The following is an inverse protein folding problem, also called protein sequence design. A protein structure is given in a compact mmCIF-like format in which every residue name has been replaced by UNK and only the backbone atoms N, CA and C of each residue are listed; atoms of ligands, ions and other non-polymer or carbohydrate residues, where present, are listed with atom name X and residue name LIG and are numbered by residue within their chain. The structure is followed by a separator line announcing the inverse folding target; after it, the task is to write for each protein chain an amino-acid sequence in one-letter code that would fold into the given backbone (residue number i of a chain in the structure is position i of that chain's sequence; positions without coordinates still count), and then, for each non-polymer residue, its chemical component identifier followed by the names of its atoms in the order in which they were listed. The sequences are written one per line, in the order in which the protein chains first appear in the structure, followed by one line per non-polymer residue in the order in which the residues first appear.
data_IF_310119066509
#
_entry.id   IF_310119066509
#
_cell.length_a   1.000
_cell.length_b   1.000
_cell.length_c   1.000
_cell.angle_alpha   90.00
_cell.angle_beta   90.00
_cell.angle_gamma   90.00
#
_symmetry.space_group_name_H-M   'P 1'
#
loop_
_entity.id
_entity.type
_entity.pdbx_description
1 polymer ?
#
# COMPACT_ATOMS: atom_id res chain seq x y z
N UNK A 1 14.87 -1.71 23.09
CA UNK A 1 14.83 -0.54 23.29
C UNK A 1 13.51 0.16 23.67
N UNK A 2 12.26 -0.31 23.47
CA UNK A 2 11.13 -0.07 24.64
C UNK A 2 10.49 -0.97 25.29
N UNK A 3 11.74 -2.23 25.79
CA UNK A 3 10.92 -3.29 26.57
C UNK A 3 10.57 -2.51 28.05
N UNK A 4 11.51 -1.45 28.78
CA UNK A 4 11.34 -1.44 29.94
C UNK A 4 9.47 -0.53 29.93
N UNK A 5 8.80 0.23 28.97
CA UNK A 5 7.77 0.39 29.19
C UNK A 5 6.50 -0.09 29.21
N UNK A 6 6.88 -1.58 28.98
CA UNK A 6 5.91 -2.34 29.30
C UNK A 6 4.92 -2.48 27.93
N UNK A 7 3.72 -3.16 28.20
CA UNK A 7 2.61 -2.96 27.70
C UNK A 7 1.99 -2.16 26.89
N UNK A 8 1.31 -1.57 28.11
CA UNK A 8 0.44 -0.31 28.11
C UNK A 8 1.53 0.68 26.99
N UNK A 9 2.88 0.90 28.10
CA UNK A 9 3.72 2.20 27.02
C UNK A 9 3.89 1.89 25.74
N UNK A 10 4.04 0.83 24.97
CA UNK A 10 4.45 0.48 23.88
C UNK A 10 3.46 0.18 23.01
N UNK A 11 2.05 0.20 23.53
CA UNK A 11 1.08 0.49 23.28
C UNK A 11 0.72 2.13 22.72
N UNK A 12 1.51 2.95 23.92
CA UNK A 12 0.63 4.29 23.46
C UNK A 12 1.29 4.67 22.42
N UNK A 13 2.91 4.32 22.76
CA UNK A 13 4.04 4.60 21.42
C UNK A 13 3.35 3.82 20.27
N UNK A 14 2.98 2.75 19.81
CA UNK A 14 2.42 2.38 18.59
C UNK A 14 1.32 3.07 18.00
N UNK A 15 0.39 3.45 19.11
CA UNK A 15 -0.92 4.66 18.60
C UNK A 15 -0.29 6.21 18.19
N UNK A 16 0.64 6.56 19.20
CA UNK A 16 1.02 8.16 18.70
C UNK A 16 1.70 8.01 17.59
N UNK A 17 2.93 6.85 17.75
CA UNK A 17 3.62 6.26 15.96
C UNK A 17 2.93 6.59 14.79
N UNK A 18 1.66 5.87 14.64
CA UNK A 18 0.52 5.89 13.73
C UNK A 18 0.12 6.86 13.61
N UNK A 19 -0.19 7.88 15.01
CA UNK A 19 -1.07 8.95 14.39
C UNK A 19 -0.35 10.15 13.81
N UNK A 20 0.62 10.26 14.02
CA UNK A 20 1.53 11.12 13.82
C UNK A 20 2.49 10.29 12.17
N UNK A 21 2.86 9.42 11.85
CA UNK A 21 2.69 8.88 10.41
C UNK A 21 1.62 9.40 9.47
N UNK A 22 0.58 9.13 9.69
CA UNK A 22 -0.65 9.85 8.97
C UNK A 22 -0.46 11.51 8.84
N UNK A 23 0.00 12.05 9.45
CA UNK A 23 0.47 13.49 9.43
C UNK A 23 1.83 13.46 8.93
N UNK A 24 2.78 13.18 8.86
CA UNK A 24 3.71 13.15 8.04
C UNK A 24 3.93 12.87 6.69
N UNK A 25 3.28 11.72 6.33
CA UNK A 25 2.90 10.76 5.40
C UNK A 25 2.14 11.94 4.49
N UNK A 26 1.20 12.53 5.17
CA UNK A 26 0.03 13.34 4.42
C UNK A 26 1.16 15.03 3.77
N UNK A 27 2.12 15.23 4.50
CA UNK A 27 2.99 16.01 4.23
C UNK A 27 4.01 16.21 3.47
N UNK A 28 4.69 14.98 3.32
CA UNK A 28 5.45 14.27 1.98
C UNK A 28 4.55 14.08 1.22
N UNK A 29 3.63 13.43 1.13
CA UNK A 29 2.75 13.49 -0.68
C UNK A 29 2.28 14.49 -1.08
N UNK A 30 1.54 15.64 -0.39
CA UNK A 30 0.95 16.55 -0.39
C UNK A 30 2.21 17.80 -0.99
N UNK A 31 3.30 17.97 -0.81
CA UNK A 31 4.22 18.22 -1.18
C UNK A 31 5.26 17.69 -2.46
N UNK A 32 5.35 16.73 -2.41
CA UNK A 32 6.15 15.86 -3.43
C UNK A 32 5.09 16.26 -4.56
N UNK A 33 3.58 15.81 -4.69
CA UNK A 33 2.54 16.06 -5.69
C UNK A 33 2.97 17.81 -6.57
N UNK A 34 2.60 18.36 -5.14
CA UNK A 34 2.66 20.01 -6.07
C UNK A 34 4.60 20.13 -6.39
N UNK A 35 5.82 19.75 -5.62
CA UNK A 35 7.07 19.60 -6.89
C UNK A 35 6.78 19.09 -7.94
N UNK A 36 6.25 17.76 -8.65
CA UNK A 36 6.02 17.24 -9.21
C UNK A 36 5.31 18.01 -10.35
N UNK A 37 4.17 18.95 -9.88
CA UNK A 37 3.35 19.92 -10.93
C UNK A 37 4.13 21.06 -11.16
N UNK A 38 5.25 21.61 -10.54
CA UNK A 38 5.73 22.59 -10.34
C UNK A 38 7.37 22.79 -11.47
N UNK A 39 7.92 21.13 -11.10
CA UNK A 39 8.97 20.59 -12.18
C UNK A 39 8.20 19.92 -14.41
N UNK A 40 6.67 19.99 -13.99
CA UNK A 40 6.73 19.95 -15.45
C UNK A 40 6.12 18.17 -15.73
N UNK A 41 6.50 17.43 -14.67
CA UNK A 41 6.51 16.19 -14.74
C UNK A 41 4.82 15.97 -14.91
N UNK A 42 4.36 15.18 -16.59
CA UNK A 42 3.02 15.23 -16.43
C UNK A 42 2.05 14.78 -15.41
N UNK A 43 0.89 15.55 -15.50
CA UNK A 43 -0.17 15.34 -14.55
C UNK A 43 -0.46 13.90 -13.92
N UNK A 44 -0.85 13.05 -15.67
CA UNK A 44 -1.48 11.88 -15.34
C UNK A 44 -0.51 10.41 -15.05
N UNK A 45 0.73 10.58 -15.66
CA UNK A 45 1.40 9.16 -15.38
C UNK A 45 1.98 9.54 -13.96
N UNK A 46 2.88 10.72 -13.96
CA UNK A 46 3.74 10.98 -12.87
C UNK A 46 2.61 10.77 -11.59
N UNK A 47 1.51 11.33 -11.57
CA UNK A 47 0.65 11.58 -10.30
C UNK A 47 0.29 10.35 -9.90
N UNK A 48 0.03 9.21 -10.88
CA UNK A 48 0.07 8.47 -10.79
C UNK A 48 1.03 7.43 -10.07
N UNK A 49 1.72 7.16 -10.32
CA UNK A 49 3.17 6.33 -9.95
C UNK A 49 3.68 7.32 -8.74
N UNK A 50 3.89 8.54 -8.88
CA UNK A 50 4.01 9.52 -7.37
C UNK A 50 3.37 9.47 -6.37
N UNK A 51 2.28 9.45 -7.23
CA UNK A 51 0.77 9.57 -5.53
C UNK A 51 1.14 7.64 -4.83
N UNK A 52 0.81 6.71 -5.73
CA UNK A 52 1.06 5.45 -5.21
C UNK A 52 2.65 5.08 -4.55
N UNK A 53 3.51 5.82 -5.21
CA UNK A 53 5.23 5.38 -4.40
C UNK A 53 4.95 6.49 -3.06
N UNK A 54 4.85 7.55 -3.20
CA UNK A 54 4.41 8.36 -1.85
C UNK A 54 3.68 7.60 -0.67
N UNK A 55 2.52 7.36 -1.16
CA UNK A 55 1.92 6.44 -0.05
C UNK A 55 2.00 5.24 -0.18
N UNK A 56 2.66 4.35 -0.70
CA UNK A 56 3.11 3.40 -0.21
C UNK A 56 5.02 3.44 0.73
N UNK A 57 5.37 4.43 0.94
CA UNK A 57 6.31 5.16 1.70
C UNK A 57 6.50 4.45 3.27
N UNK A 58 5.45 4.64 3.71
CA UNK A 58 5.40 3.97 4.97
C UNK A 58 5.86 2.73 5.31
N UNK A 59 5.07 2.10 4.06
CA UNK A 59 5.50 0.47 4.05
C UNK A 59 6.94 -0.02 3.65
N UNK A 60 7.69 0.63 2.54
CA UNK A 60 8.63 0.62 2.53
C UNK A 60 10.07 0.75 3.51
N UNK A 61 9.38 1.51 4.20
CA UNK A 61 10.58 2.08 5.61
C UNK A 61 10.09 0.96 7.32
N UNK A 62 8.90 0.77 6.47
CA UNK A 62 8.88 -0.69 8.13
C UNK A 62 9.40 -1.69 7.64
N UNK A 63 9.44 -2.09 6.34
CA UNK A 63 10.19 -2.81 5.57
C UNK A 63 11.65 -2.88 5.85
N UNK A 64 12.44 -1.71 5.53
CA UNK A 64 13.96 -1.16 6.03
C UNK A 64 14.15 -1.65 7.60
N UNK A 65 13.07 -1.32 8.56
CA UNK A 65 13.86 -1.30 9.60
C UNK A 65 13.62 -2.70 10.52
N UNK A 66 12.86 -3.67 9.60
CA UNK A 66 12.24 -4.69 10.13
C UNK A 66 13.19 -6.32 9.04
N UNK A 67 13.53 -5.34 7.93
CA UNK A 67 14.67 -6.19 7.71
C UNK A 67 16.29 -6.29 8.39
N UNK A 68 16.44 -5.23 9.10
CA UNK A 68 17.74 -4.74 9.88
C UNK A 68 18.02 -6.05 10.99
N UNK A 69 16.10 -6.06 11.70
CA UNK A 69 16.49 -7.50 12.40
C UNK A 69 15.54 -8.41 12.46
N UNK A 70 16.28 -9.81 12.43
CA UNK A 70 15.43 -11.45 11.95
C UNK A 70 14.22 -11.21 12.59
N UNK A 71 13.85 -11.08 13.58
CA UNK A 71 13.11 -11.22 14.55
C UNK A 71 11.88 -10.58 14.18
N UNK A 72 11.96 -9.12 13.30
CA UNK A 72 11.05 -8.49 13.19
C UNK A 72 10.45 -8.78 11.38
N UNK A 73 11.10 -9.69 10.56
CA UNK A 73 10.80 -10.27 9.01
C UNK A 73 9.47 -10.09 9.06
N UNK A 74 8.71 -11.28 10.44
CA UNK A 74 7.16 -11.35 9.82
C UNK A 74 5.94 -10.08 10.15
N UNK A 75 6.51 -8.98 10.29
CA UNK A 75 5.99 -7.64 10.51
C UNK A 75 6.02 -6.99 9.19
N UNK A 76 7.54 -7.26 8.63
CA UNK A 76 7.44 -6.68 6.95
C UNK A 76 6.34 -7.46 6.48
N UNK A 77 6.29 -8.57 6.29
CA UNK A 77 5.72 -9.68 5.06
C UNK A 77 4.51 -9.03 5.66
N UNK A 78 3.95 -9.56 7.09
CA UNK A 78 2.43 -9.39 7.21
C UNK A 78 1.95 -7.60 6.63
N UNK A 79 2.49 -6.60 7.29
CA UNK A 79 2.28 -5.02 6.79
C UNK A 79 2.37 -5.17 5.06
N UNK A 80 3.28 -5.82 4.19
CA UNK A 80 3.05 -5.77 3.03
C UNK A 80 1.72 -6.57 2.20
N UNK A 81 1.59 -7.86 2.75
CA UNK A 81 0.16 -8.41 2.61
C UNK A 81 -0.85 -8.03 2.87
N UNK A 82 -1.10 -7.60 4.27
CA UNK A 82 -1.65 -6.91 4.98
C UNK A 82 -2.82 -5.74 4.84
N UNK A 83 -1.42 -5.04 3.70
CA UNK A 83 -1.94 -3.50 3.23
C UNK A 83 -2.44 -4.16 1.82
N UNK A 84 -1.93 -5.33 1.18
CA UNK A 84 -2.70 -5.26 0.23
C UNK A 84 -4.06 -5.30 0.27
N UNK A 85 -4.29 -6.68 1.69
CA UNK A 85 -5.88 -6.74 1.80
C UNK A 85 -6.40 -5.96 1.81
N UNK A 86 -5.82 -4.84 3.11
CA UNK A 86 -6.84 -3.68 3.54
C UNK A 86 -7.01 -2.52 2.08
N UNK A 87 -5.95 -2.59 1.16
CA UNK A 87 -6.18 -1.77 -0.04
C UNK A 87 -7.52 -1.88 -0.76
N UNK A 88 -7.25 -3.49 -1.17
CA UNK A 88 -8.14 -3.88 -1.76
C UNK A 88 -9.60 -3.81 -1.34
N UNK A 89 -9.43 -4.44 -0.06
CA UNK A 89 -10.98 -5.02 0.68
C UNK A 89 -11.65 -4.21 1.54
N UNK A 90 -11.13 -3.07 2.66
CA UNK A 90 -11.76 -1.93 2.90
C UNK A 90 -11.53 -0.94 2.27
N UNK A 91 -10.22 -0.18 1.65
CA UNK A 91 -10.25 1.18 0.77
C UNK A 91 -11.35 0.94 -0.25
N UNK A 92 -10.83 -0.08 -1.26
CA UNK A 92 -11.57 -0.12 -2.32
C UNK A 92 -13.10 -0.07 -2.17
N UNK A 93 -13.39 -1.15 -1.08
CA UNK A 93 -14.90 -1.37 -0.91
C UNK A 93 -15.40 -0.37 -0.20
N UNK A 94 -14.36 0.68 0.58
CA UNK A 94 -15.48 1.96 1.07
C UNK A 94 -15.79 2.77 0.07
N UNK A 95 -14.38 3.09 -1.26
CA UNK A 95 -15.08 3.65 -2.26
C UNK A 95 -16.02 3.70 -3.02
N UNK A 96 -15.74 2.46 -3.49
CA UNK A 96 -17.07 1.67 -3.87
C UNK A 96 -18.54 1.61 -3.51
N UNK A 97 -18.63 1.95 -2.26
CA UNK A 97 -19.70 2.37 -1.45
C UNK A 97 -19.99 3.52 -1.48
N UNK A 98 -19.24 4.56 -1.18
CA UNK A 98 -19.41 6.19 -1.69
C UNK A 98 -19.62 6.59 -2.56
N UNK A 99 -19.04 6.02 -3.71
CA UNK A 99 -19.27 6.37 -5.16
C UNK A 99 -20.97 6.02 -5.83
N UNK A 100 -21.25 4.30 -4.98
CA UNK A 100 -22.40 4.37 -5.13
C UNK A 100 -23.21 5.04 -4.58
N UNK A 101 -23.29 5.63 -3.43
CA UNK A 101 -24.05 6.15 -2.31
C UNK A 101 -24.29 7.93 -2.93
N UNK A 102 -23.50 8.42 -2.78
CA UNK A 102 -23.12 9.87 -3.74
C UNK A 102 -23.51 9.82 -4.85
N UNK A 103 -23.16 8.68 -5.74
CA UNK A 103 -23.44 9.10 -7.42
C UNK A 103 -23.84 8.83 -7.83
N UNK A 104 -25.69 7.89 -7.78
CA UNK A 104 -25.64 6.70 -8.32
C UNK A 104 -26.25 6.62 -9.97
N UNK A 105 -26.45 7.97 -10.56
CA UNK A 105 -26.51 7.86 -11.99
C UNK A 105 -24.87 8.09 -12.87
N UNK A 106 -23.86 8.09 -11.93
CA UNK A 106 -22.97 8.43 -12.75
C UNK A 106 -22.06 7.11 -11.49
N UNK A 107 -22.22 5.88 -11.34
CA UNK A 107 -21.89 5.10 -10.08
C UNK A 107 -21.48 4.35 -11.08
N UNK A 108 -19.59 4.05 -11.57
CA UNK A 108 -19.50 3.28 -11.91
C UNK A 108 -18.65 3.47 -13.43
N UNK A 109 -18.55 4.62 -14.15
CA UNK A 109 -18.35 4.48 -15.74
C UNK A 109 -16.81 4.74 -15.16
N UNK A 110 -16.37 3.39 -15.49
CA UNK A 110 -14.33 3.69 -15.72
C UNK A 110 -14.15 4.17 -16.71
N UNK A 111 -12.84 5.09 -16.87
CA UNK A 111 -12.73 5.93 -17.90
C UNK A 111 -11.96 4.92 -19.24
N UNK A 112 -12.37 4.70 -20.66
CA UNK A 112 -11.81 3.24 -21.23
C UNK A 112 -9.72 3.27 -20.89
N UNK A 113 -9.51 4.49 -20.67
CA UNK A 113 -8.21 4.60 -20.95
C UNK A 113 -7.94 4.27 -19.53
N UNK A 114 -8.34 4.87 -18.00
CA UNK A 114 -7.90 4.48 -16.72
C UNK A 114 -8.33 2.59 -16.43
N UNK A 115 -8.98 2.03 -17.27
CA UNK A 115 -9.63 0.48 -17.56
C UNK A 115 -8.13 -0.19 -18.02
N UNK A 116 -7.56 0.66 -19.11
CA UNK A 116 -6.64 -0.44 -19.80
C UNK A 116 -5.12 -0.41 -18.88
N UNK A 117 -4.94 0.53 -18.75
CA UNK A 117 -3.87 0.85 -17.70
C UNK A 117 -4.21 0.29 -15.95
N UNK A 118 -5.13 -0.06 -15.15
CA UNK A 118 -5.66 -0.08 -14.16
C UNK A 118 -5.70 -1.86 -14.28
N UNK A 119 -6.25 -2.06 -15.50
CA UNK A 119 -5.95 -3.57 -16.00
C UNK A 119 -4.40 -4.37 -15.95
N UNK A 120 -3.79 -3.56 -16.99
CA UNK A 120 -2.26 -4.10 -16.86
C UNK A 120 -2.00 -4.28 -15.31
N UNK A 121 -1.82 -3.38 -14.85
CA UNK A 121 -1.64 -3.18 -12.95
C UNK A 121 -1.93 -4.58 -12.28
N UNK A 122 -3.29 -4.46 -12.42
CA UNK A 122 -4.08 -5.71 -11.56
C UNK A 122 -3.84 -6.95 -12.68
N UNK A 123 -3.43 -7.25 -13.53
CA UNK A 123 -2.82 -8.30 -14.30
C UNK A 123 -1.29 -8.75 -13.58
N UNK A 124 -0.50 -7.76 -13.54
CA UNK A 124 1.28 -7.61 -13.14
C UNK A 124 0.63 -8.20 -11.59
N UNK A 125 0.11 -7.41 -11.15
CA UNK A 125 -0.12 -7.59 -9.71
C UNK A 125 -0.79 -9.27 -9.36
N UNK A 126 -1.62 -9.57 -10.18
CA UNK A 126 -2.26 -11.10 -10.22
C UNK A 126 -1.10 -11.97 -9.66
N UNK A 127 -0.22 -11.80 -11.13
CA UNK A 127 0.82 -12.52 -11.51
C UNK A 127 2.39 -12.34 -10.23
N UNK A 128 2.27 -11.48 -9.58
CA UNK A 128 2.69 -11.16 -8.00
C UNK A 128 2.72 -12.17 -7.25
N UNK A 129 1.35 -12.11 -7.08
CA UNK A 129 0.49 -13.29 -5.96
C UNK A 129 0.53 -14.04 -6.11
N UNK A 130 0.99 -14.76 -7.09
CA UNK A 130 0.91 -16.14 -7.36
C UNK A 130 2.64 -16.88 -6.49
N UNK A 131 3.58 -15.88 -6.37
CA UNK A 131 4.68 -16.11 -6.21
C UNK A 131 4.74 -16.50 -4.35
N UNK A 132 4.00 -15.71 -3.75
CA UNK A 132 3.64 -15.41 -1.74
C UNK A 132 3.02 -16.89 -1.96
N UNK A 133 2.28 -17.32 -2.73
CA UNK A 133 2.01 -19.05 -3.03
C UNK A 133 2.83 -20.23 -3.00
N UNK A 134 3.35 -19.63 -4.05
CA UNK A 134 4.48 -20.73 -4.53
C UNK A 134 5.72 -21.07 -3.02
N UNK A 135 5.98 -19.99 -2.44
CA UNK A 135 6.46 -19.98 -1.72
C UNK A 135 5.93 -21.01 -0.31
N UNK A 136 4.90 -20.91 -0.20
CA UNK A 136 4.23 -22.01 0.60
C UNK A 136 4.44 -23.59 0.25
N UNK A 137 4.61 -24.05 -0.86
CA UNK A 137 5.26 -25.13 -1.14
C UNK A 137 6.49 -25.32 -0.83
N UNK A 138 7.19 -24.09 -1.33
CA UNK A 138 9.34 -24.37 -1.25
C UNK A 138 9.22 -24.60 0.68
N UNK A 139 8.21 -23.59 1.36
CA UNK A 139 9.02 -23.39 2.61
C UNK A 139 9.64 -22.69 2.83
N UNK A 140 10.41 -22.00 1.86
CA UNK A 140 11.39 -20.67 2.14
C UNK A 140 11.13 -19.70 0.96
N UNK A 141 11.29 -18.77 1.55
CA UNK A 141 11.40 -17.21 0.40
C UNK A 141 12.84 -16.84 0.06
N UNK A 142 13.47 -17.04 -0.91
CA UNK A 142 14.53 -16.80 -1.54
C UNK A 142 14.76 -15.73 -2.18
N UNK A 143 16.11 -15.69 -1.75
CA UNK A 143 16.60 -14.27 -3.12
C UNK A 143 15.87 -14.23 -4.62
N UNK A 144 15.84 -15.50 -5.12
CA UNK A 144 15.64 -15.86 -6.30
C UNK A 144 14.01 -15.33 -6.78
N UNK A 145 13.23 -15.75 -5.51
CA UNK A 145 11.69 -14.83 -5.66
C UNK A 145 11.81 -13.71 -5.64
N UNK A 146 12.60 -13.19 -4.53
CA UNK A 146 12.97 -11.66 -4.81
C UNK A 146 13.13 -10.41 -6.04
N UNK A 147 14.24 -11.33 -6.57
CA UNK A 147 14.60 -11.00 -7.69
C UNK A 147 13.93 -10.91 -8.99
N UNK A 148 13.21 -12.07 -8.85
CA UNK A 148 11.99 -12.07 -9.84
C UNK A 148 11.09 -10.80 -9.80
N UNK A 149 10.61 -10.55 -8.59
CA UNK A 149 9.62 -9.52 -7.96
C UNK A 149 9.64 -8.06 -8.49
N UNK A 150 11.30 -8.03 -8.23
CA UNK A 150 11.91 -6.40 -8.64
C UNK A 150 11.51 -6.38 -10.14
N UNK A 151 12.01 -7.50 -10.66
CA UNK A 151 12.26 -7.47 -12.53
C UNK A 151 11.44 -7.15 -12.93
N UNK A 152 9.96 -7.51 -12.00
CA UNK A 152 8.61 -7.73 -12.73
C UNK A 152 7.86 -6.53 -12.71
N UNK A 153 8.13 -5.47 -11.34
CA UNK A 153 8.24 -4.54 -10.96
C UNK A 153 8.96 -3.12 -12.06
N UNK A 154 10.37 -3.23 -12.61
CA UNK A 154 11.01 -2.46 -13.07
C UNK A 154 10.28 -2.67 -14.86
N UNK A 155 9.86 -4.25 -14.92
CA UNK A 155 9.37 -4.49 -16.41
C UNK A 155 8.14 -3.92 -16.25
N UNK A 156 7.13 -3.55 -15.57
CA UNK A 156 5.85 -2.59 -15.72
C UNK A 156 6.07 -1.44 -15.77
N UNK A 157 7.21 -0.85 -14.85
CA UNK A 157 7.61 0.39 -14.70
C UNK A 157 7.89 1.16 -15.94
N UNK A 158 8.81 0.64 -16.52
CA UNK A 158 9.47 0.54 -17.77
C UNK A 158 8.31 0.51 -19.12
N UNK A 159 7.38 -0.11 -19.08
CA UNK A 159 6.09 -0.07 -20.05
C UNK A 159 5.13 0.65 -19.72
N UNK A 160 4.83 1.44 -18.55
CA UNK A 160 4.44 2.69 -18.28
C UNK A 160 4.97 3.90 -18.98
N UNK A 161 6.24 3.97 -18.79
CA UNK A 161 6.95 4.64 -18.81
C UNK A 161 7.18 5.29 -20.48
N UNK A 162 7.00 4.37 -20.62
CA UNK A 162 7.50 4.15 -22.52
C UNK A 162 6.26 4.94 -23.00
N UNK A 163 5.07 5.12 -22.50
CA UNK A 163 3.50 5.66 -22.80
C UNK A 163 3.71 6.98 -23.07
N UNK A 164 3.81 7.60 -24.20
CA UNK A 164 3.73 9.15 -24.64
C UNK A 164 2.75 9.87 -23.67
N UNK A 165 3.07 11.00 -23.15
CA UNK A 165 1.66 11.66 -22.74
C UNK A 165 2.56 13.08 -23.64
N UNK A 166 0.99 13.74 -23.80
CA UNK A 166 1.19 15.10 -24.30
C UNK A 166 1.51 16.10 -23.17
N UNK A 167 2.92 16.97 -23.15
CA UNK A 167 3.27 17.62 -22.15
C UNK A 167 2.41 18.85 -22.33
N UNK A 168 1.58 19.12 -21.29
CA UNK A 168 0.80 20.23 -21.09
C UNK A 168 1.94 21.13 -20.84
N UNK A 169 2.31 22.88 -21.64
CA UNK A 169 3.56 23.97 -21.32
C UNK A 169 3.11 24.27 -19.81
N UNK A 170 4.13 24.33 -18.88
CA UNK A 170 4.17 25.31 -17.96
C UNK A 170 3.61 26.17 -18.03
N UNK A 171 2.87 26.88 -16.85
CA UNK A 171 2.68 28.44 -16.91
C UNK A 171 3.74 28.75 -15.75
N UNK A 172 4.45 29.58 -15.58
CA UNK A 172 5.09 31.20 -15.37
C UNK A 172 5.96 31.07 -13.77
N UNK A 173 6.93 31.62 -13.83
CA UNK A 173 7.93 32.21 -12.90
C UNK A 173 7.01 32.09 -11.36
N UNK A 174 5.92 32.57 -11.08
CA UNK A 174 5.72 32.65 -9.76
C UNK A 174 5.60 31.05 -8.82
N UNK A 175 6.04 29.98 -9.50
CA UNK A 175 5.56 28.81 -9.11
C UNK A 175 7.04 28.00 -8.62
N UNK A 176 8.16 28.60 -8.78
CA UNK A 176 9.79 28.46 -8.97
C UNK A 176 10.18 29.16 -7.29
N UNK A 177 9.27 29.94 -7.12
CA UNK A 177 9.62 30.32 -5.69
C UNK A 177 9.09 29.76 -4.38
N UNK A 178 8.14 28.35 -4.58
CA UNK A 178 7.57 27.46 -3.72
C UNK A 178 8.92 26.57 -3.68
N UNK A 179 9.22 26.34 -4.95
CA UNK A 179 9.96 25.02 -5.00
C UNK A 179 10.59 24.52 -3.66
N UNK A 180 11.43 25.33 -3.26
CA UNK A 180 12.25 25.25 -1.90
C UNK A 180 11.33 25.11 -0.69
N UNK A 181 10.46 25.53 -0.65
CA UNK A 181 9.46 25.14 0.57
C UNK A 181 8.37 23.81 0.67
N UNK A 182 8.33 23.45 -1.16
CA UNK A 182 7.70 21.94 -1.06
C UNK A 182 8.91 20.89 -0.98
N UNK A 183 10.23 21.08 -1.48
CA UNK A 183 11.19 20.54 -0.85
C UNK A 183 11.55 20.17 0.86
N UNK A 184 11.71 21.75 0.76
CA UNK A 184 12.09 21.15 2.71
C UNK A 184 10.76 20.83 3.17
N UNK A 185 9.00 20.74 3.17
CA UNK A 185 8.05 20.20 3.78
C UNK A 185 7.87 18.90 3.53
N UNK A 186 8.25 18.40 2.01
CA UNK A 186 8.35 17.17 1.61
C UNK A 186 9.58 16.21 2.58
N UNK A 187 10.59 16.84 2.39
CA UNK A 187 11.59 16.07 3.34
C UNK A 187 11.52 15.99 4.57
N UNK A 188 10.95 16.84 5.35
CA UNK A 188 10.61 16.80 6.80
C UNK A 188 9.35 15.89 7.05
N UNK A 189 8.54 15.74 5.98
CA UNK A 189 7.21 14.79 6.24
C UNK A 189 8.11 13.01 5.88
N UNK A 190 9.05 13.22 4.66
CA UNK A 190 9.97 11.96 5.01
C UNK A 190 10.48 11.85 6.12
N UNK A 191 11.32 12.23 6.82
CA UNK A 191 12.01 12.44 8.11
C UNK A 191 10.87 11.77 9.35
N UNK A 192 9.83 12.50 9.30
CA UNK A 192 8.67 12.24 9.99
C UNK A 192 8.03 10.63 9.91
N UNK A 193 8.30 10.49 8.46
CA UNK A 193 7.47 8.66 8.67
C UNK A 193 9.01 7.93 8.93
N UNK A 194 10.09 8.06 8.25
CA UNK A 194 11.28 7.30 8.83
C UNK A 194 11.19 7.13 10.75
N UNK A 195 11.00 8.32 11.16
CA UNK A 195 11.16 8.08 12.81
C UNK A 195 9.33 7.37 13.27
N UNK A 196 8.64 7.48 12.85
CA UNK A 196 7.59 7.00 13.05
C UNK A 196 7.83 5.23 12.56
N UNK A 197 8.14 5.13 12.06
CA UNK A 197 8.10 3.69 11.04
C UNK A 197 9.05 2.57 11.93
N UNK A 198 10.15 3.29 12.73
CA UNK A 198 11.09 3.15 13.56
C UNK A 198 10.36 2.20 14.77
N UNK A 199 9.67 3.51 15.70
CA UNK A 199 8.51 3.30 16.53
C UNK A 199 7.84 2.17 16.25
N UNK A 200 7.21 2.14 15.30
CA UNK A 200 6.07 1.09 15.04
C UNK A 200 6.47 -0.22 14.85
N UNK A 201 7.59 -0.17 14.18
CA UNK A 201 8.49 -1.84 14.21
C UNK A 201 8.69 -2.16 15.48
N UNK A 202 9.47 -1.74 16.55
CA UNK A 202 9.93 -2.06 17.88
C UNK A 202 9.08 -1.88 18.82
N UNK A 203 8.00 -0.96 18.98
CA UNK A 203 6.46 -1.68 19.26
C UNK A 203 5.79 -2.33 19.19
N UNK A 204 5.48 -2.83 17.46
CA UNK A 204 5.06 -3.97 17.61
C UNK A 204 5.43 -4.98 17.82
N UNK A 205 6.97 -5.20 17.34
CA UNK A 205 7.44 -6.30 17.79
C UNK A 205 7.25 -6.85 19.15
N UNK A 206 7.25 -5.81 20.12
CA UNK A 206 7.35 -6.36 21.40
C UNK A 206 5.93 -6.89 21.68
N UNK A 207 5.01 -5.93 21.49
CA UNK A 207 3.64 -5.94 21.33
C UNK A 207 3.27 -7.76 21.24
N UNK A 208 3.57 -8.10 19.97
CA UNK A 208 3.58 -9.38 19.53
C UNK A 208 4.04 -10.00 19.88
N UNK A 209 5.50 -10.39 20.53
CA UNK A 209 6.12 -11.34 21.55
C UNK A 209 5.35 -11.26 22.74
N UNK A 210 4.85 -10.24 23.31
CA UNK A 210 4.46 -10.12 25.11
C UNK A 210 3.07 -10.76 24.93
N UNK A 211 2.47 -11.03 23.76
CA UNK A 211 0.89 -11.56 23.91
C UNK A 211 0.61 -12.46 23.21
N UNK A 212 1.66 -13.14 22.44
CA UNK A 212 2.06 -14.38 21.80
C UNK A 212 1.30 -14.53 20.38
N UNK A 213 1.31 -13.16 20.08
CA UNK A 213 0.69 -13.66 18.62
C UNK A 213 1.37 -13.11 17.43
N UNK A 214 1.26 -13.75 17.03
CA UNK A 214 2.89 -13.73 15.62
C UNK A 214 3.30 -12.70 15.08
N UNK A 215 3.94 -12.37 15.12
CA UNK A 215 4.81 -10.63 14.50
C UNK A 215 4.18 -10.47 13.13
N UNK A 216 3.85 -11.74 12.14
CA UNK A 216 3.36 -11.25 10.84
C UNK A 216 1.72 -10.55 11.35
N UNK A 217 1.08 -11.45 11.53
CA UNK A 217 -0.51 -11.04 12.18
C UNK A 217 -0.27 -9.54 12.84
N UNK A 218 0.45 -9.38 13.48
CA UNK A 218 0.95 -7.69 14.22
C UNK A 218 0.93 -6.75 12.92
N UNK A 219 1.77 -7.40 11.89
CA UNK A 219 2.00 -6.65 11.15
C UNK A 219 1.03 -6.18 9.94
N UNK A 220 0.08 -7.27 9.98
CA UNK A 220 -0.62 -7.56 8.89
C UNK A 220 -2.02 -6.93 9.12
N UNK A 221 -2.12 -6.45 10.68
CA UNK A 221 -3.68 -6.00 11.09
C UNK A 221 -2.80 -4.64 11.47
N UNK A 222 -2.80 -4.61 12.55
CA UNK A 222 -2.32 -3.33 13.07
C UNK A 222 -1.80 -2.43 12.25
N UNK A 223 -0.38 -2.98 11.80
CA UNK A 223 0.51 -2.07 11.01
C UNK A 223 -0.15 -1.82 9.63
N UNK A 224 -0.17 -2.90 8.73
CA UNK A 224 -1.01 -2.73 7.89
C UNK A 224 -2.00 -1.46 7.65
N UNK A 225 -3.01 -1.89 8.49
CA UNK A 225 -3.75 -0.52 8.68
C UNK A 225 -3.54 0.88 9.12
N UNK A 226 -2.43 1.21 9.44
CA UNK A 226 -1.79 2.36 10.08
C UNK A 226 -1.21 2.75 8.72
N UNK A 227 -0.50 1.82 8.01
CA UNK A 227 -0.03 2.64 7.29
C UNK A 227 -0.41 2.86 5.97
N UNK A 228 -1.74 2.04 5.64
CA UNK A 228 -2.24 2.20 4.55
C UNK A 228 -3.34 3.27 5.08
N UNK A 229 -3.41 4.37 6.03
CA UNK A 229 -3.98 5.26 5.85
C UNK A 229 -3.92 6.89 5.13
N UNK A 230 -2.64 6.88 4.58
CA UNK A 230 -2.78 7.71 3.59
C UNK A 230 -3.16 7.47 2.09
N UNK A 231 -3.40 6.36 1.80
CA UNK A 231 -4.17 5.61 0.64
C UNK A 231 -5.49 5.80 1.43
N UNK A 232 -5.83 5.24 2.14
CA UNK A 232 -7.25 5.52 2.60
C UNK A 232 -7.65 6.82 2.33
N UNK A 233 -7.41 8.24 2.83
CA UNK A 233 -7.39 9.08 2.90
C UNK A 233 -7.74 9.63 1.59
N UNK A 234 -6.26 9.61 0.49
CA UNK A 234 -6.17 10.07 -0.90
C UNK A 234 -7.69 9.29 -1.62
N UNK A 235 -7.94 7.93 -1.38
CA UNK A 235 -8.77 7.47 -2.44
C UNK A 235 -10.09 7.89 -1.61
N UNK A 236 -10.30 8.09 -0.33
CA UNK A 236 -11.87 8.16 -0.27
C UNK A 236 -12.12 10.25 -0.65
N UNK A 237 -10.99 11.30 -0.44
CA UNK A 237 -11.48 12.31 -1.24
C UNK A 237 -11.05 12.22 -2.30
N UNK A 238 -10.47 11.59 -3.39
CA UNK A 238 -10.84 11.27 -5.28
C UNK A 238 -12.00 10.56 -5.38
N UNK A 239 -12.47 9.76 -4.30
CA UNK A 239 -14.23 9.67 -4.93
C UNK A 239 -14.99 10.13 -4.49
N UNK A 240 -14.85 11.59 -3.08
CA UNK A 240 -15.91 12.40 -2.50
C UNK A 240 -15.98 13.40 -3.83
N UNK A 241 -14.89 13.91 -4.44
CA UNK A 241 -15.11 14.50 -5.59
C UNK A 241 -15.52 13.83 -7.04
N UNK A 242 -15.59 12.91 -7.03
CA UNK A 242 -16.40 11.70 -7.89
C UNK A 242 -15.15 11.10 -9.02
N UNK A 243 -13.83 11.51 -8.57
CA UNK A 243 -12.45 10.66 -9.64
C UNK A 243 -12.42 9.17 -8.89
N UNK A 244 -13.41 8.32 -9.23
CA UNK A 244 -13.02 6.83 -8.98
C UNK A 244 -11.60 6.51 -9.38
N UNK A 245 -11.25 6.89 -10.72
CA UNK A 245 -9.81 6.26 -11.49
C UNK A 245 -9.60 6.57 -10.99
N UNK A 246 -8.75 7.80 -10.14
CA UNK A 246 -8.12 8.06 -9.12
C UNK A 246 -7.64 7.13 -7.99
N UNK A 247 -9.02 6.89 -7.21
CA UNK A 247 -8.74 6.17 -5.95
C UNK A 247 -8.58 4.66 -6.77
N UNK A 248 -8.94 4.36 -8.04
CA UNK A 248 -7.79 2.82 -8.35
C UNK A 248 -6.82 2.83 -8.92
N UNK A 249 -6.31 3.86 -9.35
CA UNK A 249 -4.90 3.87 -9.80
C UNK A 249 -4.32 4.07 -8.35
N UNK A 250 -4.72 4.89 -7.71
CA UNK A 250 -3.58 5.07 -6.11
C UNK A 250 -3.67 3.78 -5.97
N UNK A 251 -4.80 3.25 -5.16
CA UNK A 251 -4.75 1.94 -4.31
C UNK A 251 -4.21 0.45 -5.58
N UNK A 252 -4.53 0.17 -6.42
CA UNK A 252 -4.03 -0.94 -7.33
C UNK A 252 -2.28 -0.91 -7.16
N UNK A 253 -2.33 0.60 -7.76
CA UNK A 253 -0.65 1.01 -7.87
C UNK A 253 0.40 0.70 -6.31
N UNK A 254 0.00 1.13 -5.04
CA UNK A 254 0.27 1.12 -4.18
C UNK A 254 0.34 -0.51 -3.92
N UNK A 255 -1.01 -1.48 -3.96
CA UNK A 255 -0.37 -2.89 -4.06
C UNK A 255 0.23 -3.83 -5.11
N UNK A 256 0.27 -2.96 -6.29
CA UNK A 256 1.65 -3.53 -7.16
C UNK A 256 2.91 -3.35 -6.52
N UNK A 257 2.86 -1.65 -5.97
CA UNK A 257 4.60 -2.00 -5.29
C UNK A 257 4.69 -2.43 -3.98
N UNK A 258 3.51 -2.55 -3.18
CA UNK A 258 3.90 -3.32 -2.31
C UNK A 258 4.11 -5.00 -2.18
N UNK A 259 3.51 -5.56 -3.37
CA UNK A 259 4.09 -7.40 -3.87
C UNK A 259 5.06 -6.74 -4.72
N UNK A 260 5.50 -6.43 -5.28
CA UNK A 260 6.24 -6.61 -6.61
C UNK A 260 7.95 -6.03 -5.83
N UNK A 261 7.99 -4.97 -5.41
CA UNK A 261 9.24 -3.94 -5.18
C UNK A 261 9.39 -4.25 -3.54
N UNK A 262 8.18 -4.00 -2.93
CA UNK A 262 8.63 -3.90 -1.30
C UNK A 262 8.46 -5.58 -0.68
N UNK A 263 7.64 -6.46 -0.89
CA UNK A 263 7.75 -7.88 -1.00
C UNK A 263 9.36 -8.64 -1.80
N UNK A 264 9.47 -7.65 -2.48
CA UNK A 264 10.38 -8.25 -3.51
C UNK A 264 11.99 -7.84 -2.76
N UNK A 265 12.08 -6.82 -2.68
CA UNK A 265 13.07 -6.30 -1.64
C UNK A 265 13.10 -7.34 -0.39
N UNK A 266 12.47 -7.47 0.33
CA UNK A 266 12.08 -8.22 1.77
C UNK A 266 12.44 -9.35 1.59
N UNK A 267 12.28 -10.09 0.59
CA UNK A 267 13.12 -11.34 0.06
C UNK A 267 14.55 -11.40 -0.09
N UNK A 268 14.70 -10.29 -1.19
CA UNK A 268 16.17 -10.31 -2.05
C UNK A 268 16.99 -9.92 -0.81
N UNK A 269 16.58 -8.59 0.11
CA UNK A 269 17.29 -8.33 1.38
C UNK A 269 17.57 -9.49 2.36
N UNK A 270 16.55 -9.77 2.70
CA UNK A 270 16.41 -10.87 4.07
C UNK A 270 15.72 -12.04 4.05
N UNK A 271 16.18 -13.38 3.18
CA UNK A 271 15.44 -14.40 2.49
C UNK A 271 15.47 -14.95 4.27
N UNK A 272 14.44 -15.91 4.38
CA UNK A 272 13.63 -16.94 5.55
C UNK A 272 13.14 -17.88 5.19
N UNK A 273 13.17 -18.62 6.51
CA UNK A 273 11.44 -19.48 6.49
C UNK A 273 10.32 -19.18 6.28
N UNK A 274 9.34 -20.05 5.81
CA UNK A 274 8.10 -19.20 5.72
C UNK A 274 7.16 -19.92 6.93
N UNK A 275 6.67 -19.65 7.99
CA UNK A 275 5.93 -20.04 8.79
C UNK A 275 4.66 -20.34 8.21
N UNK A 276 4.19 -21.69 7.71
CA UNK A 276 3.11 -22.06 6.67
C UNK A 276 1.97 -21.17 7.19
N UNK A 277 1.64 -21.21 8.96
CA UNK A 277 0.61 -21.52 9.14
C UNK A 277 -0.08 -19.97 9.14
N UNK A 278 0.57 -18.80 10.03
CA UNK A 278 -0.10 -17.61 9.56
C UNK A 278 0.36 -17.14 7.72
N UNK A 279 1.47 -17.47 7.19
CA UNK A 279 1.42 -16.47 6.09
C UNK A 279 1.25 -17.42 5.10
N UNK A 280 0.48 -18.58 5.10
CA UNK A 280 -1.01 -18.95 3.73
C UNK A 280 -2.22 -18.31 4.27
N UNK A 281 -2.55 -17.95 5.61
CA UNK A 281 -3.73 -17.00 5.33
C UNK A 281 -3.31 -15.94 5.07
N UNK A 282 -2.57 -15.45 5.07
CA UNK A 282 -2.12 -13.98 4.16
C UNK A 282 -2.09 -13.82 2.92
N UNK A 283 -1.33 -15.18 2.38
CA UNK A 283 -1.23 -15.17 0.86
C UNK A 283 -2.35 -15.39 0.30
N UNK A 284 -3.18 -16.21 0.75
CA UNK A 284 -4.07 -16.64 0.16
C UNK A 284 -5.21 -15.76 0.00
N UNK A 285 -5.71 -14.81 1.44
CA UNK A 285 -6.57 -14.09 1.33
C UNK A 285 -6.05 -12.53 0.33
N UNK A 286 -4.92 -12.48 0.30
CA UNK A 286 -4.60 -11.68 -0.93
C UNK A 286 -4.44 -11.88 -2.18
N UNK A 287 -4.39 -13.59 -2.63
CA UNK A 287 -4.94 -13.35 -3.97
C UNK A 287 -6.41 -13.38 -4.10
N UNK A 288 -6.81 -14.03 -2.96
CA UNK A 288 -8.88 -13.61 -3.49
C UNK A 288 -9.32 -13.00 -3.40
N UNK A 289 -8.57 -11.76 -2.91
CA UNK A 289 -8.56 -9.85 -2.74
C UNK A 289 -8.56 -9.76 -4.12
N UNK A 290 -7.06 -10.07 -4.73
CA UNK A 290 -6.67 -9.46 -5.94
C UNK A 290 -7.89 -9.88 -7.60
N UNK A 291 -7.95 -11.22 -6.92
CA UNK A 291 -8.90 -12.09 -7.83
C UNK A 291 -10.49 -11.63 -8.00
N UNK A 292 -10.94 -11.69 -7.10
CA UNK A 292 -12.58 -10.76 -6.94
C UNK A 292 -12.23 -9.38 -7.33
N UNK A 293 -11.16 -8.56 -7.31
CA UNK A 293 -11.05 -7.00 -7.86
C UNK A 293 -10.75 -7.29 -9.42
N UNK A 294 -9.99 -8.03 -9.79
CA UNK A 294 -9.59 -8.74 -10.97
C UNK A 294 -10.99 -8.81 -12.09
N UNK A 295 -12.12 -9.57 -10.91
CA UNK A 295 -13.51 -9.54 -11.45
C UNK A 295 -14.50 -8.68 -11.77
N UNK A 296 -14.58 -7.61 -10.37
CA UNK A 296 -15.19 -6.51 -10.41
C UNK A 296 -14.23 -5.40 -11.35
N UNK A 297 -13.29 -5.72 -11.93
CA UNK A 297 -12.78 -4.50 -13.07
C UNK A 297 -13.15 -5.40 -14.28
N UNK A 298 -13.63 -5.91 -14.19
CA UNK A 298 -14.11 -6.51 -15.71
C UNK A 298 -15.86 -5.57 -16.24
N UNK A 299 -16.14 -5.40 -15.05
CA UNK A 299 -17.42 -5.11 -15.05
C UNK A 299 -17.18 -3.49 -15.42
N UNK A 300 -18.38 -2.93 -16.42
CA UNK A 300 -18.55 -1.75 -16.76
C UNK A 300 -18.42 -0.37 -15.43
N UNK A 301 -19.68 -1.21 -14.52
CA UNK A 301 -20.17 -0.18 -13.49
C UNK A 301 -19.73 -0.95 -11.88
N UNK A 302 -19.36 0.11 -11.16
CA UNK A 302 -19.36 -0.51 -10.01
C UNK A 302 -20.77 -0.03 -8.76
N UNK A 303 -21.28 -0.78 -7.99
CA UNK A 303 -22.68 -0.84 -7.29
C UNK A 303 -22.19 -0.76 -5.62
N UNK A 304 -23.31 -0.78 -4.66
CA UNK A 304 -23.14 -1.35 -3.54
C UNK A 304 -22.66 -2.55 -3.42
N UNK A 305 -23.40 -3.41 -4.21
CA UNK A 305 -22.95 -5.19 -4.28
C UNK A 305 -20.73 -5.14 -3.90
N UNK A 306 -20.55 -4.57 -5.12
CA UNK A 306 -19.14 -4.78 -4.88
C UNK A 306 -18.45 -3.88 -3.78
N UNK A 307 -18.66 -2.96 -2.97
CA UNK A 307 -18.14 -2.26 -1.69
C UNK A 307 -18.46 -3.23 -1.28
N UNK A 308 -19.80 -3.70 -0.40
CA UNK A 308 -20.47 -4.66 0.21
C UNK A 308 -19.60 -6.19 0.40
N UNK A 309 -19.29 -6.40 -0.55
CA UNK A 309 -18.21 -7.53 -0.98
C UNK A 309 -16.80 -7.92 -0.49
N UNK A 310 -16.54 -6.78 -0.79
CA UNK A 310 -14.69 -6.23 -0.55
C UNK A 310 -14.80 -5.90 1.29
N UNK A 311 -15.78 -4.91 1.69
CA UNK A 311 -16.04 -4.81 3.06
C UNK A 311 -15.69 -6.28 3.91
N UNK A 312 -17.02 -7.12 3.17
CA UNK A 312 -17.14 -8.48 4.39
C UNK A 312 -16.27 -9.49 4.07
N UNK A 313 -15.23 -9.55 2.66
CA UNK A 313 -14.23 -9.98 2.80
C UNK A 313 -13.19 -9.45 3.70
N UNK A 314 -13.00 -8.58 4.36
CA UNK A 314 -11.78 -8.12 4.98
C UNK A 314 -12.35 -7.92 6.28
N UNK A 315 -13.95 -8.12 6.99
CA UNK A 315 -14.01 -8.74 7.92
C UNK A 315 -13.53 -10.21 8.66
N UNK A 316 -13.91 -11.02 7.56
CA UNK A 316 -13.90 -12.17 7.62
C UNK A 316 -12.12 -12.45 7.53
N UNK A 317 -11.37 -11.93 6.90
CA UNK A 317 -9.82 -11.88 7.09
C UNK A 317 -9.34 -11.28 8.07
N UNK A 318 -9.90 -10.47 9.10
CA UNK A 318 -9.26 -9.69 10.50
C UNK A 318 -10.03 -10.48 11.76
N UNK A 319 -11.29 -11.45 10.84
CA UNK A 319 -11.48 -12.65 12.17
C UNK A 319 -10.27 -13.90 11.95
N UNK A 320 -10.66 -14.06 10.81
CA UNK A 320 -9.96 -15.38 10.80
C UNK A 320 -8.12 -15.50 11.00
N UNK A 321 -7.62 -14.15 10.67
CA UNK A 321 -5.95 -13.23 11.12
C UNK A 321 -5.99 -13.40 12.66
N UNK A 322 -7.17 -13.32 13.25
CA UNK A 322 -7.25 -13.35 14.91
C UNK A 322 -7.35 -14.72 16.37
N UNK A 323 -7.58 -15.22 15.29
CA UNK A 323 -8.17 -16.48 15.48
C UNK A 323 -6.75 -17.47 15.66
N UNK A 324 -6.94 -18.12 16.45
CA UNK A 324 -5.92 -18.98 17.18
C UNK A 324 -5.53 -20.12 15.89
#
# INVERSE_FOLDING_TARGET
MLEPLGIIGNVAVLIVSLAVLIKASSLAITNSVNLASVTGLGKTKIGFILVAFSTSLPELVVVIFSIMKPQTIGISVGNVLGSNIVNICLILGASFLIMALKYPKSAGFFTRMARNEVGNLNFGLFVASIVPLILLYVGYASQIAGFLLVVLFVYNMYGLAKKREVVEEISDAAEKNELKKYVTKAFLGIIGVVVCAYFIVESGSFLALSVGIPPIVVGATVVAFGTSVPELATSLDSVRKGFLDLALGNVIGSCFINITLILGLTFLLSPFNVDTSAFSKLAIFSLISNTVLGYILQNTKVSKREGTLLIALYIIFVGISLSP
#
